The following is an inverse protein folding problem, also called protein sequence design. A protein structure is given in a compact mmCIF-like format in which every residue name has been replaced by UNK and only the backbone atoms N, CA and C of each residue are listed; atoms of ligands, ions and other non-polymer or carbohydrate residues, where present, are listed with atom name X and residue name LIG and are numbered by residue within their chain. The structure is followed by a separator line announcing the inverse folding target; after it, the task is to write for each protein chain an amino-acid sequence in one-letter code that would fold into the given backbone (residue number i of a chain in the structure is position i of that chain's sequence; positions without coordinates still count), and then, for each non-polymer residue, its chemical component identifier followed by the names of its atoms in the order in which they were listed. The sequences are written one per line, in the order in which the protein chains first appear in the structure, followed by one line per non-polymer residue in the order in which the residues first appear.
data_IF_281068822521
#
_entry.id   IF_281068822521
#
_cell.length_a   1.000
_cell.length_b   1.000
_cell.length_c   1.000
_cell.angle_alpha   90.00
_cell.angle_beta   90.00
_cell.angle_gamma   90.00
#
_symmetry.space_group_name_H-M   'P 1'
#
loop_
_entity.id
_entity.type
_entity.pdbx_description
1 polymer ?
#
# COMPACT_ATOMS: atom_id res chain seq x y z
N UNK A 1 14.09 19.09 12.84
CA UNK A 1 13.72 17.82 11.91
C UNK A 1 12.84 18.61 10.54
N UNK A 2 13.14 18.33 9.69
CA UNK A 2 12.09 18.72 8.54
C UNK A 2 10.71 17.73 8.59
N UNK A 3 9.79 18.16 8.63
CA UNK A 3 8.97 17.56 8.76
C UNK A 3 8.20 17.14 7.36
N UNK A 4 8.42 17.75 6.44
CA UNK A 4 7.98 17.44 4.86
C UNK A 4 9.64 16.58 3.67
N UNK A 5 10.29 16.52 4.30
CA UNK A 5 11.30 15.77 3.53
C UNK A 5 11.37 14.78 2.34
N UNK A 6 11.09 15.04 1.26
CA UNK A 6 10.66 13.79 0.86
C UNK A 6 11.81 12.94 0.56
N UNK A 7 13.11 13.42 1.24
CA UNK A 7 13.79 11.64 1.35
C UNK A 7 13.40 11.25 3.03
N UNK A 8 12.42 11.73 3.80
CA UNK A 8 12.25 10.96 4.58
C UNK A 8 11.92 9.46 4.62
N UNK A 9 12.32 8.48 5.14
CA UNK A 9 11.91 7.28 4.96
C UNK A 9 10.26 6.94 5.01
N UNK A 10 10.23 7.99 6.65
CA UNK A 10 8.77 7.44 6.83
C UNK A 10 7.37 8.20 6.10
N UNK A 11 7.89 8.76 4.93
CA UNK A 11 7.21 9.70 4.26
C UNK A 11 7.13 8.62 2.88
N UNK A 12 8.47 8.19 2.41
CA UNK A 12 8.46 6.91 1.39
C UNK A 12 7.23 6.14 1.23
N UNK A 13 7.57 5.49 2.87
CA UNK A 13 6.71 4.61 3.38
C UNK A 13 5.15 4.94 3.06
N UNK A 14 4.73 5.79 3.44
CA UNK A 14 3.51 6.17 3.39
C UNK A 14 3.17 6.90 2.01
N UNK A 15 4.00 7.08 1.11
CA UNK A 15 3.47 7.32 -0.54
C UNK A 15 3.48 5.36 -1.03
N UNK A 16 4.05 4.45 -0.87
CA UNK A 16 4.51 3.29 -0.95
C UNK A 16 3.17 3.11 -0.96
N UNK A 17 2.64 2.88 0.70
CA UNK A 17 1.26 2.11 0.88
C UNK A 17 0.40 2.85 0.34
N UNK A 18 0.29 3.95 0.02
CA UNK A 18 -1.21 4.86 -0.81
C UNK A 18 -0.93 4.62 -2.33
N UNK A 19 0.58 4.21 -2.49
CA UNK A 19 0.52 3.41 -3.99
C UNK A 19 -0.20 1.87 -4.08
N UNK A 20 0.05 0.93 -3.00
CA UNK A 20 0.04 -0.24 -3.16
C UNK A 20 -1.78 -0.07 -2.62
N UNK A 21 -2.16 0.70 -2.09
CA UNK A 21 -3.64 0.54 -1.48
C UNK A 21 -4.44 0.36 -2.81
N UNK A 22 -4.53 1.46 -3.82
CA UNK A 22 -5.41 2.01 -4.69
C UNK A 22 -5.52 0.71 -5.71
N UNK A 23 -4.73 0.43 -6.48
CA UNK A 23 -4.56 -1.15 -7.05
C UNK A 23 -4.86 -2.40 -6.37
N UNK A 24 -4.72 -2.65 -5.07
CA UNK A 24 -5.23 -3.19 -3.97
C UNK A 24 -6.64 -3.79 -4.18
N UNK A 25 -7.35 -2.32 -3.70
CA UNK A 25 -8.58 -2.10 -3.59
C UNK A 25 -9.43 -2.84 -4.62
N UNK A 26 -8.49 -2.22 -6.61
CA UNK A 26 -9.36 -2.84 -7.34
C UNK A 26 -8.93 -4.29 -7.97
N UNK A 27 -8.19 -4.37 -7.26
CA UNK A 27 -7.68 -6.53 -8.00
C UNK A 27 -8.49 -7.22 -6.61
N UNK A 28 -8.61 -6.68 -5.36
CA UNK A 28 -9.23 -7.51 -4.49
C UNK A 28 -10.48 -7.27 -4.29
N UNK A 29 -11.19 -6.25 -5.56
CA UNK A 29 -12.71 -6.64 -5.15
C UNK A 29 -13.01 -6.53 -6.60
N UNK A 30 -12.20 -7.26 -7.55
CA UNK A 30 -12.26 -8.32 -8.91
C UNK A 30 -12.89 -9.82 -8.86
N UNK A 31 -14.03 -9.76 -8.62
CA UNK A 31 -14.52 -10.74 -8.80
C UNK A 31 -14.58 -12.04 -9.73
N UNK A 32 -14.21 -11.59 -10.85
CA UNK A 32 -13.71 -12.28 -11.92
C UNK A 32 -12.44 -13.00 -12.57
N UNK A 33 -11.58 -12.53 -11.36
CA UNK A 33 -10.21 -13.32 -11.28
C UNK A 33 -10.08 -13.59 -9.76
N UNK A 34 -10.04 -15.14 -9.47
CA UNK A 34 -9.41 -15.16 -8.23
C UNK A 34 -8.02 -14.71 -7.73
N UNK A 35 -6.81 -14.74 -9.03
CA UNK A 35 -5.76 -14.86 -9.06
C UNK A 35 -5.93 -12.78 -8.66
N UNK A 36 -6.68 -12.43 -9.32
CA UNK A 36 -6.38 -10.92 -8.96
C UNK A 36 -7.11 -10.40 -7.38
N UNK A 37 -7.52 -11.24 -6.83
CA UNK A 37 -8.24 -11.22 -5.74
C UNK A 37 -6.86 -11.24 -4.55
N UNK A 38 -6.35 -12.14 -4.92
CA UNK A 38 -5.16 -12.75 -4.25
C UNK A 38 -4.09 -11.62 -4.43
N UNK A 39 -3.67 -11.48 -5.61
CA UNK A 39 -2.80 -10.21 -5.59
C UNK A 39 -3.06 -8.95 -4.58
N UNK A 40 -4.03 -8.37 -5.15
CA UNK A 40 -5.14 -7.16 -4.08
C UNK A 40 -4.57 -7.51 -3.11
N UNK A 41 -5.38 -8.81 -2.41
CA UNK A 41 -5.05 -8.89 -0.80
C UNK A 41 -3.83 -8.74 -0.14
N UNK A 42 -2.72 -9.38 -0.70
CA UNK A 42 -1.10 -9.14 -0.59
C UNK A 42 -0.62 -7.66 -0.91
N UNK A 43 -1.47 -6.86 -1.60
CA UNK A 43 -0.58 -5.29 -2.01
C UNK A 43 -1.70 -4.61 -0.72
N UNK A 44 -3.19 -4.91 -0.60
CA UNK A 44 -3.16 -4.60 0.73
C UNK A 44 -3.18 -4.79 2.20
N UNK A 45 -2.64 -6.31 2.43
CA UNK A 45 -1.68 -6.52 3.56
C UNK A 45 -0.27 -5.88 3.44
N UNK A 46 0.43 -5.39 2.09
CA UNK A 46 1.45 -4.84 2.55
C UNK A 46 1.45 -3.57 2.71
N UNK A 47 0.10 -2.76 2.13
CA UNK A 47 0.14 -1.16 2.45
C UNK A 47 -0.52 -1.02 4.22
N UNK A 48 -0.32 -2.14 4.75
CA UNK A 48 -0.69 -2.35 6.18
C UNK A 48 -0.10 -1.93 6.97
N UNK A 49 1.16 -3.28 6.03
CA UNK A 49 2.27 -3.26 7.29
C UNK A 49 2.87 -2.24 7.22
N UNK A 50 3.14 -1.22 5.57
CA UNK A 50 4.05 -0.30 5.61
C UNK A 50 3.46 0.82 6.08
N UNK A 51 2.18 1.30 6.47
CA UNK A 51 1.86 2.12 7.69
C UNK A 51 2.21 1.94 8.65
N UNK A 52 1.86 0.57 8.78
CA UNK A 52 2.67 0.46 10.68
C UNK A 52 3.82 0.60 10.54
N UNK A 53 4.75 0.52 10.12
CA UNK A 53 6.32 0.27 9.94
C UNK A 53 6.34 1.98 10.24
N UNK A 54 5.61 2.42 9.40
CA UNK A 54 5.81 4.32 9.74
C UNK A 54 5.60 4.93 10.80
N UNK A 55 4.54 4.54 11.36
CA UNK A 55 3.88 4.70 12.63
C UNK A 55 4.99 4.43 13.87
#
# INVERSE_FOLDING_TARGET
MNEMDPLDPQIWLIIVALGHTGPGVLLATNWADDTAKMIGGWMLLTSVTLVYAAL
#
